data_IF_685580874054
#
_entry.id   IF_685580874054
#
_cell.length_a   1.000
_cell.length_b   1.000
_cell.length_c   1.000
_cell.angle_alpha   90.00
_cell.angle_beta   90.00
_cell.angle_gamma   90.00
#
_symmetry.space_group_name_H-M   'P 1'
#
loop_
_entity.id
_entity.type
_entity.pdbx_description
1 polymer ?
#
# COMPACT_ATOMS: atom_id res chain seq x y z
N UNK A 1 12.27 -1.37 -18.05
CA UNK A 1 11.44 -1.95 -17.31
C UNK A 1 12.27 -2.18 -15.46
N UNK A 2 11.91 -1.79 -14.36
CA UNK A 2 12.59 -2.30 -12.81
C UNK A 2 12.27 -3.85 -12.99
N UNK A 3 13.28 -4.20 -12.44
CA UNK A 3 13.15 -5.11 -11.88
C UNK A 3 13.64 -5.60 -10.59
N UNK A 4 13.11 -6.18 -9.92
CA UNK A 4 13.67 -6.69 -8.07
C UNK A 4 13.86 -8.65 -8.12
N UNK A 5 15.36 -8.49 -8.20
CA UNK A 5 15.69 -9.89 -7.62
C UNK A 5 14.94 -10.88 -6.56
N UNK A 6 13.91 -11.52 -6.85
CA UNK A 6 14.17 -12.56 -5.76
C UNK A 6 14.69 -13.60 -5.23
N UNK A 7 14.97 -13.93 -6.03
CA UNK A 7 16.41 -14.79 -6.06
C UNK A 7 15.74 -16.33 -6.02
N UNK A 8 16.15 -17.25 -5.25
CA UNK A 8 15.52 -18.78 -5.28
C UNK A 8 14.03 -19.01 -4.55
N UNK A 9 13.64 -17.91 -4.06
CA UNK A 9 12.43 -17.68 -2.75
C UNK A 9 11.12 -17.50 -3.74
N UNK A 10 10.21 -17.99 -3.07
CA UNK A 10 8.88 -18.19 -3.51
C UNK A 10 8.40 -16.51 -3.13
N UNK A 11 7.48 -16.22 -3.95
CA UNK A 11 6.85 -14.96 -3.52
C UNK A 11 5.97 -14.97 -2.40
N UNK A 12 5.94 -13.66 -1.38
CA UNK A 12 5.44 -13.76 0.29
C UNK A 12 3.75 -13.82 -0.08
N UNK A 13 3.45 -14.82 0.77
CA UNK A 13 2.02 -14.91 0.58
C UNK A 13 1.30 -13.52 0.81
N UNK A 14 0.24 -12.99 0.02
CA UNK A 14 -0.62 -11.58 0.20
C UNK A 14 -1.24 -11.77 1.68
N UNK A 15 -0.76 -10.38 2.55
CA UNK A 15 -0.66 -10.18 3.72
C UNK A 15 -2.17 -9.28 3.76
N UNK A 16 -3.37 -9.67 4.90
CA UNK A 16 -4.55 -8.80 4.67
C UNK A 16 -4.39 -7.41 5.42
N UNK A 17 -5.52 -7.00 4.87
CA UNK A 17 -5.31 -5.19 5.06
C UNK A 17 -5.08 -5.19 6.99
N UNK A 18 -4.70 -4.56 7.41
CA UNK A 18 -4.62 -3.85 8.67
C UNK A 18 -5.98 -3.92 9.66
N UNK A 19 -6.67 -3.43 10.26
CA UNK A 19 -8.02 -3.18 10.95
C UNK A 19 -7.69 -1.38 10.96
N UNK A 20 -8.51 -0.94 10.20
CA UNK A 20 -8.65 0.27 10.51
C UNK A 20 -10.15 0.81 10.66
N UNK A 21 -10.07 2.04 11.55
CA UNK A 21 -11.37 2.88 12.08
C UNK A 21 -11.70 3.44 10.82
N UNK A 22 -13.01 4.09 10.70
CA UNK A 22 -13.24 4.92 9.39
C UNK A 22 -12.38 6.45 9.37
N UNK A 23 -11.98 7.04 10.03
CA UNK A 23 -11.64 7.78 10.16
C UNK A 23 -9.88 7.63 9.58
N UNK A 24 -9.50 6.68 9.99
CA UNK A 24 -8.26 5.85 9.47
C UNK A 24 -8.01 5.36 8.19
N UNK A 25 -9.34 4.48 7.71
CA UNK A 25 -9.76 4.00 6.12
C UNK A 25 -9.88 5.22 5.17
N UNK A 26 -10.63 6.45 5.34
CA UNK A 26 -10.79 7.93 4.82
C UNK A 26 -9.91 8.16 4.13
N UNK A 27 -8.74 8.65 5.24
CA UNK A 27 -7.41 8.56 5.38
C UNK A 27 -6.69 7.85 3.76
N UNK A 28 -6.60 6.64 4.67
CA UNK A 28 -6.04 5.34 3.40
C UNK A 28 -6.75 5.78 1.66
N UNK A 29 -8.02 6.00 1.75
CA UNK A 29 -8.96 5.83 0.27
C UNK A 29 -8.32 7.57 -0.18
N UNK A 30 -7.88 8.58 0.44
CA UNK A 30 -7.55 9.62 -0.18
C UNK A 30 -6.61 9.78 -0.51
N UNK A 31 -5.42 8.96 0.14
CA UNK A 31 -4.46 9.25 -0.27
C UNK A 31 -4.11 7.84 -1.46
N UNK A 32 -4.67 6.88 -1.45
CA UNK A 32 -4.83 5.77 -2.74
C UNK A 32 -5.63 6.51 -3.64
N UNK A 33 -6.25 7.23 -3.92
CA UNK A 33 -6.66 7.98 -5.28
C UNK A 33 -5.47 9.32 -5.40
N UNK A 34 -5.14 10.14 -4.71
CA UNK A 34 -4.14 11.08 -4.85
C UNK A 34 -2.93 10.53 -5.53
N UNK A 35 -2.23 9.38 -5.18
CA UNK A 35 -1.16 8.19 -6.10
C UNK A 35 -2.28 7.70 -7.17
N UNK A 36 -3.33 7.57 -7.34
CA UNK A 36 -3.69 7.25 -9.01
C UNK A 36 -4.05 8.51 -9.59
N UNK A 37 -4.09 9.19 -9.13
CA UNK A 37 -4.44 10.77 -10.10
C UNK A 37 -3.07 11.17 -10.30
N UNK A 38 -1.88 10.60 -9.58
CA UNK A 38 -0.05 11.22 -9.70
C UNK A 38 0.27 10.17 -10.85
N UNK A 39 -0.67 9.15 -10.65
CA UNK A 39 0.16 7.87 -12.01
C UNK A 39 1.65 7.31 -11.24
N UNK A 40 1.17 7.67 -10.17
CA UNK A 40 2.34 6.96 -9.28
C UNK A 40 2.16 5.14 -9.09
N UNK A 41 0.80 4.94 -8.86
CA UNK A 41 0.47 3.44 -8.41
C UNK A 41 -0.89 3.21 -9.59
N UNK A 42 -0.82 1.91 -10.18
CA UNK A 42 -2.46 1.16 -10.75
C UNK A 42 -2.73 0.33 -9.89
N UNK A 43 -4.15 -0.13 -10.50
CA UNK A 43 -4.84 -1.22 -9.94
C UNK A 43 -4.67 -2.42 -10.37
N UNK A 44 -4.28 -3.27 -9.61
CA UNK A 44 -3.53 -4.71 -9.97
C UNK A 44 -3.65 -5.86 -9.13
N UNK A 45 -4.00 -7.42 -10.26
CA UNK A 45 -3.94 -8.70 -9.70
C UNK A 45 -2.57 -9.33 -9.05
N UNK A 46 -1.75 -9.01 -8.31
CA UNK A 46 -0.65 -9.45 -7.67
C UNK A 46 -0.84 -10.73 -6.81
N UNK A 47 -0.11 -11.98 -6.91
CA UNK A 47 -0.22 -13.11 -6.28
C UNK A 47 0.45 -12.36 -4.96
N UNK A 48 0.73 -11.38 -4.68
CA UNK A 48 1.57 -11.26 -3.25
C UNK A 48 1.06 -9.62 -3.19
N UNK A 49 0.96 -9.30 -1.40
CA UNK A 49 0.53 -7.92 -1.47
C UNK A 49 0.94 -8.09 -0.08
N UNK A 50 1.28 -6.48 0.71
CA UNK A 50 1.93 -5.91 1.50
C UNK A 50 0.88 -5.23 2.52
N UNK A 51 0.68 -5.66 3.92
CA UNK A 51 -0.16 -4.59 4.39
C UNK A 51 0.14 -2.72 4.76
N UNK A 52 -1.05 -2.46 4.41
CA UNK A 52 -0.59 -1.05 4.47
C UNK A 52 -0.37 -0.46 6.05
N UNK A 53 0.19 0.42 6.48
CA UNK A 53 0.28 1.00 8.04
C UNK A 53 0.23 2.67 7.87
N UNK A 54 -0.32 3.57 8.28
CA UNK A 54 -1.03 4.82 8.85
C UNK A 54 -0.33 5.08 9.80
N UNK A 55 0.56 5.84 9.97
CA UNK A 55 0.91 6.95 10.75
C UNK A 55 1.47 8.29 11.10
N UNK A 56 1.23 8.88 12.14
CA UNK A 56 1.30 10.33 12.09
C UNK A 56 2.72 11.03 12.75
N UNK A 57 3.08 11.57 11.47
CA UNK A 57 4.37 12.13 12.22
C UNK A 57 4.52 13.76 11.42
N UNK A 58 5.18 14.33 12.64
CA UNK A 58 5.13 16.07 12.64
C UNK A 58 3.60 16.89 12.14
N UNK A 59 2.41 15.76 12.79
CA UNK A 59 1.04 16.09 12.29
C UNK A 59 0.28 15.64 11.14
N UNK A 60 1.12 15.33 10.31
CA UNK A 60 0.90 14.50 8.97
C UNK A 60 1.00 13.06 8.72
N UNK A 61 -0.31 12.67 8.60
CA UNK A 61 -0.29 11.20 8.16
C UNK A 61 0.63 10.76 7.25
N UNK A 62 0.79 9.65 7.19
CA UNK A 62 2.28 8.97 6.33
C UNK A 62 2.03 7.49 6.26
N UNK A 63 2.25 6.92 4.53
CA UNK A 63 2.59 5.28 4.69
C UNK A 63 3.51 4.93 5.00
#
# INVERSE_FOLDING_TARGET
LAYIPTGDNPLPTPQPLRPANPEKRKIIEEAIKQYLDMDLIEPCKSPTAAAIVVVKQNGKNRF
#
